data_IF_528807365662
#
_entry.id   IF_528807365662
#
_cell.length_a   1.000
_cell.length_b   1.000
_cell.length_c   1.000
_cell.angle_alpha   90.00
_cell.angle_beta   90.00
_cell.angle_gamma   90.00
#
_symmetry.space_group_name_H-M   'P 1'
#
loop_
_entity.id
_entity.type
_entity.pdbx_description
1 polymer ?
#
# COMPACT_ATOMS: atom_id res chain seq x y z
N UNK A 1 -24.00 -18.73 -12.66
CA UNK A 1 -23.04 -17.44 -13.50
C UNK A 1 -21.86 -17.15 -12.68
N UNK A 2 -20.86 -17.05 -13.32
CA UNK A 2 -19.46 -16.47 -12.54
C UNK A 2 -19.42 -15.25 -12.16
N UNK A 3 -18.75 -14.92 -11.07
CA UNK A 3 -18.43 -13.53 -11.01
C UNK A 3 -16.75 -13.21 -11.05
N UNK A 4 -16.46 -12.06 -11.47
CA UNK A 4 -15.27 -11.37 -11.71
C UNK A 4 -14.85 -10.53 -10.91
N UNK A 5 -13.99 -10.12 -10.52
CA UNK A 5 -13.45 -9.19 -9.86
C UNK A 5 -12.05 -8.75 -10.17
N UNK A 6 -11.94 -7.70 -11.13
CA UNK A 6 -10.54 -7.15 -11.12
C UNK A 6 -10.33 -5.90 -10.59
N UNK A 7 -9.33 -6.08 -9.51
CA UNK A 7 -8.94 -5.36 -8.68
C UNK A 7 -7.51 -4.38 -9.07
N UNK A 8 -7.69 -2.94 -8.98
CA UNK A 8 -6.39 -2.26 -8.79
C UNK A 8 -6.10 -1.47 -7.55
N UNK A 9 -4.74 -1.69 -6.97
CA UNK A 9 -4.39 -0.84 -6.44
C UNK A 9 -3.22 -0.02 -6.48
N UNK A 10 -3.61 1.65 -6.05
CA UNK A 10 -3.02 2.75 -6.78
C UNK A 10 -2.32 3.54 -5.74
N UNK A 11 -1.28 3.44 -5.40
CA UNK A 11 -0.78 4.07 -4.45
C UNK A 11 0.68 4.78 -4.81
N UNK A 12 0.90 5.83 -4.44
CA UNK A 12 2.56 6.49 -4.47
C UNK A 12 2.65 7.10 -3.05
N UNK A 13 3.88 7.18 -2.95
CA UNK A 13 4.36 7.85 -1.31
C UNK A 13 3.86 8.93 -1.20
N UNK A 14 3.85 9.93 -0.12
CA UNK A 14 3.70 11.62 0.21
C UNK A 14 5.05 12.14 -0.46
N UNK A 15 4.89 12.73 -1.17
CA UNK A 15 6.08 13.52 -1.89
C UNK A 15 6.43 15.31 -1.41
N UNK A 16 5.47 15.38 -0.49
CA UNK A 16 5.87 16.98 -0.07
C UNK A 16 6.41 16.79 0.72
N UNK A 17 7.25 18.48 0.72
CA UNK A 17 8.16 18.46 2.21
C UNK A 17 7.46 18.96 3.31
N UNK A 18 7.71 17.97 4.40
CA UNK A 18 6.89 18.08 5.76
C UNK A 18 7.07 19.75 6.35
N UNK A 19 7.65 20.54 5.80
CA UNK A 19 7.72 21.60 6.39
C UNK A 19 6.97 22.89 5.62
N UNK A 20 7.02 22.43 3.99
CA UNK A 20 6.24 23.83 3.16
C UNK A 20 5.46 23.15 2.80
N UNK A 21 5.25 21.80 2.64
CA UNK A 21 3.73 21.27 1.77
C UNK A 21 4.05 21.02 0.02
N UNK A 22 5.18 21.84 -0.19
CA UNK A 22 5.89 21.99 -1.65
C UNK A 22 5.91 20.51 -2.06
N UNK A 23 6.43 20.07 -3.77
CA UNK A 23 6.36 19.39 -4.05
C UNK A 23 7.72 19.15 -4.83
N UNK A 24 9.14 18.65 -3.66
CA UNK A 24 10.37 18.99 -4.91
C UNK A 24 10.52 18.88 -6.21
N UNK A 25 11.17 19.31 -6.82
CA UNK A 25 11.18 18.63 -8.27
C UNK A 25 12.54 17.40 -7.66
N UNK A 26 11.51 16.24 -8.67
CA UNK A 26 12.14 15.21 -8.96
C UNK A 26 12.65 14.66 -10.60
N UNK A 27 14.34 14.78 -10.70
CA UNK A 27 14.84 14.91 -12.14
C UNK A 27 14.87 13.52 -13.07
N UNK A 28 14.89 12.37 -12.09
CA UNK A 28 14.61 11.80 -12.76
C UNK A 28 13.01 10.76 -13.22
N UNK A 29 12.14 11.68 -12.97
CA UNK A 29 10.51 11.76 -13.56
C UNK A 29 10.79 12.76 -14.71
N UNK A 30 11.72 13.20 -15.41
CA UNK A 30 11.48 14.30 -16.44
C UNK A 30 10.83 13.11 -17.75
N UNK A 31 10.15 14.05 -18.86
CA UNK A 31 9.42 15.29 -18.56
C UNK A 31 9.05 15.91 -17.58
N UNK A 32 8.43 15.14 -16.58
CA UNK A 32 7.24 15.75 -15.72
C UNK A 32 7.73 16.38 -14.06
N UNK A 33 7.19 17.14 -13.54
CA UNK A 33 7.86 17.67 -11.92
C UNK A 33 8.61 16.68 -11.19
N UNK A 34 7.35 15.66 -11.08
CA UNK A 34 7.41 14.67 -10.07
C UNK A 34 7.06 13.46 -10.89
N UNK A 35 7.27 11.86 -10.03
CA UNK A 35 6.53 10.75 -10.10
C UNK A 35 5.05 11.09 -9.67
N UNK A 36 4.59 11.15 -8.95
CA UNK A 36 2.68 11.86 -8.69
C UNK A 36 2.21 11.84 -10.23
N UNK A 37 3.09 13.25 -10.77
CA UNK A 37 2.58 13.42 -11.96
C UNK A 37 2.69 12.82 -13.03
N UNK A 38 3.84 12.37 -13.25
CA UNK A 38 4.45 11.23 -14.54
C UNK A 38 3.31 10.51 -14.57
N UNK A 39 3.09 9.32 -13.27
CA UNK A 39 2.33 8.10 -13.43
C UNK A 39 0.49 8.74 -13.11
N UNK A 40 0.38 10.34 -12.52
CA UNK A 40 -0.59 10.15 -13.06
C UNK A 40 -1.59 10.20 -14.47
N UNK A 41 -0.31 11.10 -15.49
CA UNK A 41 -0.33 11.25 -17.33
C UNK A 41 -0.13 9.86 -17.41
N UNK A 42 0.06 8.77 -17.01
CA UNK A 42 0.46 7.64 -17.78
C UNK A 42 -0.66 6.55 -17.13
N UNK A 43 -0.96 6.65 -16.17
CA UNK A 43 -2.02 5.51 -15.63
C UNK A 43 -3.26 6.08 -15.17
N UNK A 44 -3.13 7.05 -14.11
CA UNK A 44 -4.17 7.26 -13.54
C UNK A 44 -5.50 7.50 -14.40
N UNK A 45 -4.93 9.38 -14.85
CA UNK A 45 -6.50 9.61 -15.87
C UNK A 45 -6.59 8.73 -16.80
N UNK A 46 -6.02 7.79 -17.49
CA UNK A 46 -6.20 6.99 -18.50
C UNK A 46 -7.31 5.79 -17.93
N UNK A 47 -6.78 5.25 -17.22
CA UNK A 47 -7.89 4.42 -16.30
C UNK A 47 -8.68 4.84 -15.48
N UNK A 48 -9.13 6.10 -15.49
CA UNK A 48 -10.44 6.56 -14.30
C UNK A 48 -11.97 5.98 -14.91
N UNK A 49 -11.87 6.18 -16.49
CA UNK A 49 -13.09 5.56 -16.99
C UNK A 49 -13.18 4.06 -16.78
N UNK A 50 -12.35 3.20 -16.23
CA UNK A 50 -12.65 1.87 -15.85
C UNK A 50 -13.20 1.39 -14.69
N UNK A 51 -12.75 2.41 -14.02
CA UNK A 51 -13.05 2.57 -12.26
C UNK A 51 -14.80 2.30 -12.05
N UNK A 52 -15.28 2.82 -12.41
CA UNK A 52 -16.78 2.53 -12.65
C UNK A 52 -16.79 0.90 -12.55
N UNK A 53 -16.42 -0.07 -13.34
CA UNK A 53 -16.87 -1.55 -13.74
C UNK A 53 -15.27 -2.04 -12.97
N UNK A 54 -14.63 -1.43 -11.91
CA UNK A 54 -13.92 -2.80 -11.24
C UNK A 54 -13.83 -1.92 -9.62
N UNK A 55 -13.17 -3.05 -9.16
CA UNK A 55 -12.89 -2.77 -7.78
C UNK A 55 -11.58 -1.98 -7.61
N UNK A 56 -11.21 -1.28 -6.27
CA UNK A 56 -9.84 -0.38 -6.64
C UNK A 56 -9.72 0.15 -5.41
N UNK A 57 -8.83 0.44 -5.05
CA UNK A 57 -8.16 1.37 -4.14
C UNK A 57 -7.08 2.09 -3.92
N UNK A 58 -6.99 3.36 -3.78
CA UNK A 58 -6.27 4.76 -3.95
C UNK A 58 -5.60 5.28 -2.48
N UNK A 59 -4.67 5.08 -2.03
CA UNK A 59 -3.87 5.41 -1.00
C UNK A 59 -4.03 6.28 -0.68
N UNK A 60 -4.76 7.13 0.70
CA UNK A 60 -4.93 8.76 1.27
C UNK A 60 -3.95 9.65 1.29
N UNK A 61 -3.00 9.53 0.85
CA UNK A 61 -2.33 10.53 0.37
C UNK A 61 -2.08 10.90 -0.92
N UNK A 62 -1.51 9.85 -1.45
CA UNK A 62 -1.86 9.77 -3.16
C UNK A 62 -3.05 10.47 -3.63
N UNK A 63 -4.23 10.35 -2.88
CA UNK A 63 -5.87 11.23 -3.24
C UNK A 63 -5.58 12.34 -2.45
N UNK A 64 -4.78 13.25 -1.48
CA UNK A 64 -4.68 14.20 -0.85
C UNK A 64 -3.68 15.22 -1.77
N UNK A 65 -2.63 14.40 -2.77
CA UNK A 65 -2.03 14.90 -3.94
C UNK A 65 -3.30 15.33 -5.26
N UNK A 66 -3.92 13.99 -5.57
CA UNK A 66 -4.92 14.42 -6.23
C UNK A 66 -5.74 15.07 -6.37
N UNK A 67 -6.58 15.57 -5.18
CA UNK A 67 -7.10 16.71 -4.95
C UNK A 67 -7.04 18.15 -5.27
N UNK A 68 -5.23 18.40 -5.06
CA UNK A 68 -4.95 19.22 -5.45
C UNK A 68 -4.14 19.45 -6.40
N UNK A 69 -3.76 18.99 -7.41
CA UNK A 69 -2.86 18.53 -8.39
C UNK A 69 -3.80 18.10 -9.77
N UNK A 70 -4.45 16.99 -9.36
CA UNK A 70 -4.84 16.23 -10.85
C UNK A 70 -6.73 16.39 -10.51
N UNK A 71 -7.14 17.89 -10.44
CA UNK A 71 -8.71 17.46 -9.91
C UNK A 71 -9.98 16.51 -10.84
N UNK A 72 -9.56 16.66 -12.08
CA UNK A 72 -10.50 16.04 -12.71
C UNK A 72 -10.38 14.36 -12.62
N UNK A 73 -9.19 14.16 -12.62
CA UNK A 73 -9.05 12.29 -12.31
C UNK A 73 -9.52 12.36 -10.95
N UNK A 74 -9.07 12.97 -9.94
CA UNK A 74 -9.71 13.11 -9.01
C UNK A 74 -11.41 12.89 -8.54
N UNK A 75 -12.30 13.71 -9.11
CA UNK A 75 -13.04 13.60 -9.26
C UNK A 75 -13.94 12.02 -10.07
N UNK A 76 -13.19 11.54 -11.34
CA UNK A 76 -13.68 10.08 -11.34
C UNK A 76 -13.31 9.46 -10.59
N UNK A 77 -12.26 9.45 -9.87
CA UNK A 77 -11.73 8.31 -8.81
C UNK A 77 -13.09 8.53 -7.45
N UNK A 78 -13.62 9.98 -6.97
CA UNK A 78 -14.59 10.05 -6.20
C UNK A 78 -15.64 9.09 -6.31
N UNK A 79 -16.43 9.70 -7.68
CA UNK A 79 -17.26 9.33 -8.10
C UNK A 79 -17.61 7.62 -8.55
N UNK A 80 -16.53 7.00 -8.85
CA UNK A 80 -16.72 5.66 -8.84
C UNK A 80 -16.67 5.07 -7.96
N UNK A 81 -15.89 5.28 -6.61
CA UNK A 81 -15.88 5.19 -5.20
C UNK A 81 -17.25 5.09 -4.43
N UNK A 82 -18.01 6.41 -5.09
CA UNK A 82 -19.16 6.53 -4.28
C UNK A 82 -20.17 5.38 -4.85
N UNK A 83 -19.80 4.88 -5.92
CA UNK A 83 -20.55 3.73 -6.87
C UNK A 83 -20.15 2.51 -6.23
N UNK A 84 -18.97 2.10 -5.75
CA UNK A 84 -19.51 0.88 -4.78
C UNK A 84 -18.09 0.41 -5.22
N UNK A 85 -16.95 0.96 -5.95
CA UNK A 85 -15.87 -0.22 -6.28
C UNK A 85 -14.86 -0.06 -5.18
N UNK A 86 -14.68 0.84 -4.61
CA UNK A 86 -13.77 1.51 -4.00
C UNK A 86 -13.51 0.49 -2.72
N UNK A 87 -12.54 0.44 -1.62
CA UNK A 87 -11.45 -0.30 -0.82
C UNK A 87 -10.85 0.49 -0.27
N UNK A 88 -10.89 0.93 0.80
CA UNK A 88 -10.04 1.59 2.23
C UNK A 88 -8.57 1.40 2.24
N UNK A 89 -8.02 2.27 2.73
CA UNK A 89 -6.60 2.07 3.22
C UNK A 89 -5.91 2.02 4.61
N UNK A 90 -5.14 1.65 5.58
CA UNK A 90 -4.86 2.52 6.34
C UNK A 90 -3.98 3.88 5.93
N UNK A 91 -3.67 4.84 6.03
CA UNK A 91 -3.74 6.41 5.79
C UNK A 91 -2.20 6.46 5.19
N UNK A 92 -1.36 6.18 5.83
CA UNK A 92 0.58 5.68 4.91
C UNK A 92 0.76 5.00 4.69
N UNK A 93 0.30 4.06 4.52
CA UNK A 93 0.66 2.89 3.68
C UNK A 93 1.48 1.89 4.86
N UNK A 94 1.83 1.64 6.13
CA UNK A 94 2.74 1.30 7.02
C UNK A 94 2.51 -0.72 6.71
N UNK A 95 3.45 -1.14 6.80
CA UNK A 95 3.73 -2.94 7.10
C UNK A 95 3.43 -2.39 8.39
N UNK A 96 1.52 -2.55 8.64
CA UNK A 96 1.38 -2.94 9.85
C UNK A 96 1.78 -4.27 10.60
N UNK A 97 2.05 -5.14 10.32
CA UNK A 97 2.74 -6.18 10.64
C UNK A 97 3.72 -6.10 11.40
N UNK A 98 4.64 -4.80 11.55
CA UNK A 98 5.52 -4.66 12.03
C UNK A 98 5.36 -2.97 12.77
N UNK A 99 3.97 -2.75 12.98
CA UNK A 99 3.46 -1.71 13.45
C UNK A 99 3.36 -1.99 15.33
N UNK A 100 3.60 -1.11 16.21
CA UNK A 100 2.94 -1.25 17.25
C UNK A 100 1.07 -1.33 17.02
N UNK A 101 0.41 -1.86 17.94
CA UNK A 101 -0.81 -2.18 18.01
C UNK A 101 -1.73 -0.95 17.83
N UNK A 102 -0.93 0.19 18.85
CA UNK A 102 -1.66 1.86 18.79
C UNK A 102 -1.51 2.53 17.28
N UNK A 103 -0.30 2.35 16.56
CA UNK A 103 -0.22 2.85 15.35
C UNK A 103 -0.78 2.08 14.17
N UNK A 104 -1.28 0.84 14.20
CA UNK A 104 -2.27 -0.15 13.68
C UNK A 104 -3.25 0.60 13.51
N UNK A 105 -4.02 0.67 14.65
CA UNK A 105 -5.28 1.22 15.53
C UNK A 105 -5.76 2.80 14.51
N UNK A 106 -4.43 3.69 15.25
CA UNK A 106 -4.46 5.02 14.01
C UNK A 106 -4.61 5.08 12.74
N UNK A 107 -3.40 4.11 12.14
CA UNK A 107 -3.29 3.97 10.40
C UNK A 107 -5.04 3.37 10.11
N UNK A 108 -5.57 2.82 10.76
CA UNK A 108 -6.80 2.14 10.30
C UNK A 108 -7.75 3.14 10.44
N UNK A 109 -8.06 3.64 11.42
CA UNK A 109 -8.47 4.88 11.84
C UNK A 109 -9.10 5.86 11.03
N UNK A 110 -8.03 6.61 10.69
CA UNK A 110 -7.10 7.83 9.54
C UNK A 110 -8.07 7.44 8.47
N UNK A 111 -7.83 6.05 8.05
CA UNK A 111 -8.12 5.32 6.95
C UNK A 111 -9.45 5.61 6.28
N UNK A 112 -9.96 4.82 7.17
CA UNK A 112 -11.40 5.02 7.81
C UNK A 112 -12.14 6.16 7.69
N UNK A 113 -11.96 7.40 8.22
CA UNK A 113 -12.04 8.82 8.20
C UNK A 113 -11.47 9.66 6.94
N UNK A 114 -10.77 8.74 6.35
CA UNK A 114 -10.53 9.47 4.82
C UNK A 114 -11.55 8.91 3.72
N UNK A 115 -11.62 7.47 3.87
CA UNK A 115 -12.02 7.37 2.84
C UNK A 115 -14.01 7.50 3.16
N UNK A 116 -14.62 7.98 4.57
CA UNK A 116 -15.95 8.69 4.75
C UNK A 116 -15.96 9.76 4.30
N UNK A 117 -14.74 10.32 4.39
CA UNK A 117 -14.75 11.99 3.84
C UNK A 117 -14.83 12.19 2.17
N UNK A 118 -14.62 11.14 1.44
CA UNK A 118 -13.93 11.28 0.12
C UNK A 118 -15.42 10.42 -0.68
N UNK A 119 -15.63 9.50 -0.09
CA UNK A 119 -16.89 8.66 -0.64
C UNK A 119 -18.00 8.84 -0.02
N UNK A 120 -18.26 9.35 0.83
CA UNK A 120 -19.91 9.30 1.78
C UNK A 120 -20.44 8.26 1.75
N UNK A 121 -19.53 7.69 2.20
CA UNK A 121 -19.67 5.76 2.84
C UNK A 121 -19.00 5.21 3.87
N UNK A 122 -19.41 4.40 4.24
CA UNK A 122 -18.44 3.51 5.64
C UNK A 122 -17.58 2.49 4.18
N UNK A 123 -16.42 2.14 4.23
CA UNK A 123 -15.98 1.02 4.15
C UNK A 123 -16.33 -0.07 4.24
N UNK A 124 -16.42 -1.34 3.72
CA UNK A 124 -16.57 -2.32 3.88
C UNK A 124 -14.93 -3.39 3.45
N UNK A 125 -14.38 -2.77 3.20
CA UNK A 125 -13.09 -3.90 2.80
C UNK A 125 -12.19 -2.84 3.00
N UNK A 126 -10.94 -3.25 3.37
CA UNK A 126 -9.46 -3.02 3.62
C UNK A 126 -8.37 -3.69 2.31
N UNK A 127 -7.21 -2.95 1.79
CA UNK A 127 -6.34 -3.00 1.23
C UNK A 127 -5.52 -3.08 2.58
N UNK A 128 -4.39 -4.32 2.42
CA UNK A 128 -3.54 -3.74 3.13
C UNK A 128 -2.45 -3.38 2.55
N UNK A 129 -1.56 -2.62 3.03
CA UNK A 129 0.24 -2.18 2.35
C UNK A 129 0.87 -3.43 2.15
N UNK A 130 1.48 -3.81 0.84
CA UNK A 130 1.77 -5.03 0.21
C UNK A 130 0.83 -6.35 0.50
N UNK A 131 -0.27 -6.35 0.94
CA UNK A 131 -0.91 -7.23 1.39
C UNK A 131 -0.41 -8.14 2.74
N UNK A 132 0.58 -6.51 3.37
CA UNK A 132 1.48 -7.56 4.65
C UNK A 132 -0.20 -7.75 5.83
N UNK A 133 0.24 -8.96 6.62
CA UNK A 133 -0.66 -9.20 7.61
C UNK A 133 -0.09 -10.16 8.25
N UNK A 134 -0.45 -9.92 9.34
CA UNK A 134 -0.79 -10.67 10.69
C UNK A 134 -1.88 -10.59 11.36
N UNK A 135 -2.07 -11.65 12.59
CA UNK A 135 -3.41 -11.61 13.02
C UNK A 135 -3.60 -10.37 13.84
N UNK A 136 -3.14 -9.71 14.78
CA UNK A 136 -3.33 -8.84 15.29
C UNK A 136 -3.40 -7.59 14.11
N UNK A 137 -3.07 -7.59 13.09
CA UNK A 137 -4.00 -6.55 11.80
C UNK A 137 -5.09 -6.76 11.98
N UNK A 138 -5.24 -7.92 11.70
CA UNK A 138 -6.21 -8.28 11.47
C UNK A 138 -7.64 -8.11 12.44
N UNK A 139 -7.63 -8.77 13.39
CA UNK A 139 -8.62 -8.36 14.55
C UNK A 139 -8.70 -6.69 15.11
N UNK A 140 -7.42 -5.79 14.60
CA UNK A 140 -7.87 -4.16 14.21
C UNK A 140 -8.37 -4.26 13.13
N UNK A 141 -8.11 -4.85 12.12
CA UNK A 141 -9.47 -4.30 10.92
C UNK A 141 -11.06 -4.85 11.25
N UNK A 142 -10.95 -5.86 11.87
CA UNK A 142 -12.43 -6.40 12.58
C UNK A 142 -13.13 -5.71 13.53
N UNK A 143 -12.21 -5.29 14.72
CA UNK A 143 -12.47 -4.02 15.30
C UNK A 143 -12.87 -2.56 15.12
N UNK A 144 -12.39 -2.14 13.64
CA UNK A 144 -12.81 -1.20 13.47
C UNK A 144 -13.81 -1.21 12.31
N UNK A 145 -14.46 -2.91 11.98
CA UNK A 145 -15.99 -2.61 11.68
C UNK A 145 -15.52 -3.00 10.22
N UNK A 146 -14.26 -3.22 9.58
CA UNK A 146 -13.83 -3.47 8.42
C UNK A 146 -13.84 -5.31 8.50
N UNK A 147 -15.23 -5.80 7.18
CA UNK A 147 -15.65 -7.02 6.70
C UNK A 147 -14.64 -7.88 6.52
N UNK A 148 -13.95 -7.63 5.13
CA UNK A 148 -13.07 -8.10 4.47
C UNK A 148 -11.80 -7.36 4.30
N UNK A 149 -10.71 -8.21 3.86
CA UNK A 149 -9.61 -8.10 3.24
C UNK A 149 -9.19 -8.59 2.22
N UNK A 150 -8.15 -8.41 1.01
CA UNK A 150 -7.75 -9.45 -0.02
C UNK A 150 -6.00 -9.97 0.66
N UNK A 151 -6.04 -11.14 0.39
CA UNK A 151 -4.86 -11.51 0.59
C UNK A 151 -4.00 -12.55 -1.05
N UNK A 152 -2.56 -12.41 -1.14
CA UNK A 152 -2.20 -13.40 -2.07
C UNK A 152 -2.53 -15.47 -1.63
N UNK A 153 -2.45 -16.04 -2.52
CA UNK A 153 -2.57 -17.27 -2.68
C UNK A 153 -1.68 -17.94 -1.58
N UNK A 154 -0.56 -17.35 -1.31
CA UNK A 154 0.72 -17.87 -0.48
C UNK A 154 0.82 -17.97 1.07
N UNK A 155 -0.42 -16.39 0.91
CA UNK A 155 -0.49 -15.82 1.93
C UNK A 155 -1.46 -16.70 3.19
N UNK A 156 -2.08 -18.20 2.87
CA UNK A 156 -3.21 -18.39 3.45
C UNK A 156 -2.47 -20.21 3.44
N UNK A 157 -2.59 -21.23 4.07
CA UNK A 157 -2.00 -22.38 3.94
C UNK A 157 -3.07 -23.28 3.08
N UNK A 158 -4.32 -22.91 3.07
CA UNK A 158 -4.96 -23.26 1.77
C UNK A 158 -6.22 -22.52 1.46
N UNK A 159 -6.18 -21.94 0.27
CA UNK A 159 -7.42 -21.43 -0.18
C UNK A 159 -8.90 -22.17 -0.26
N UNK A 160 -10.06 -21.74 -0.02
CA UNK A 160 -11.34 -22.21 -0.30
C UNK A 160 -11.55 -22.66 -1.52
N UNK A 161 -11.96 -23.36 -1.98
CA UNK A 161 -12.52 -24.02 -3.28
C UNK A 161 -13.40 -22.99 -3.66
N UNK A 162 -12.92 -23.11 -5.54
CA UNK A 162 -14.25 -22.00 -6.12
C UNK A 162 -13.82 -20.55 -6.19
N UNK A 163 -12.80 -20.35 -5.52
CA UNK A 163 -11.79 -18.95 -5.77
C UNK A 163 -12.99 -18.07 -4.32
N UNK A 164 -13.73 -19.06 -3.80
CA UNK A 164 -14.65 -18.44 -2.51
C UNK A 164 -14.01 -17.73 -1.16
N UNK A 165 -14.56 -16.44 -1.02
CA UNK A 165 -13.47 -16.17 0.59
C UNK A 165 -14.00 -16.88 1.66
N UNK A 166 -12.96 -17.09 2.55
CA UNK A 166 -13.32 -17.90 3.78
C UNK A 166 -12.75 -16.99 4.94
N UNK A 167 -13.41 -17.58 5.90
CA UNK A 167 -13.65 -16.53 7.56
C UNK A 167 -12.18 -17.29 7.67
N UNK A 168 -11.69 -15.45 8.42
CA UNK A 168 -10.81 -15.78 9.12
C UNK A 168 -11.11 -15.67 10.88
N UNK A 169 -10.49 -16.26 11.92
CA UNK A 169 -10.83 -16.11 13.26
C UNK A 169 -9.58 -15.30 14.25
N UNK A 170 -9.98 -14.33 14.66
CA UNK A 170 -8.65 -13.43 14.76
C UNK A 170 -8.55 -14.22 16.04
N UNK A 171 -7.35 -13.75 16.75
CA UNK A 171 -7.15 -14.02 18.40
C UNK A 171 -7.96 -13.49 19.42
N UNK A 172 -8.02 -12.01 19.09
CA UNK A 172 -9.07 -11.31 19.75
C UNK A 172 -10.63 -11.79 19.92
N UNK A 173 -11.07 -13.09 19.17
CA UNK A 173 -12.51 -13.67 18.99
C UNK A 173 -13.12 -13.01 17.70
N UNK A 174 -12.93 -12.52 16.92
CA UNK A 174 -13.19 -11.38 16.21
C UNK A 174 -13.20 -12.47 14.31
N UNK A 175 -14.17 -12.17 13.49
CA UNK A 175 -14.28 -12.90 12.28
C UNK A 175 -14.37 -11.66 11.33
N UNK A 176 -13.15 -11.94 10.65
CA UNK A 176 -12.95 -10.98 8.94
C UNK A 176 -12.88 -11.85 7.87
N UNK A 177 -13.73 -11.98 6.79
CA UNK A 177 -13.51 -12.42 5.80
C UNK A 177 -12.48 -12.32 4.67
N UNK A 178 -11.74 -13.09 4.42
CA UNK A 178 -10.22 -12.89 3.69
C UNK A 178 -10.60 -13.88 1.89
N UNK A 179 -10.78 -12.76 1.07
CA UNK A 179 -10.60 -12.98 -0.47
C UNK A 179 -8.99 -13.10 -1.09
N UNK A 180 -8.76 -14.26 -1.60
CA UNK A 180 -7.85 -14.72 -2.16
C UNK A 180 -7.99 -14.78 -3.93
N UNK A 181 -6.95 -13.67 -4.16
CA UNK A 181 -7.08 -13.67 -5.41
C UNK A 181 -6.36 -14.52 -6.25
N UNK A 182 -6.82 -14.89 -7.44
CA UNK A 182 -5.61 -15.74 -8.61
C UNK A 182 -4.64 -15.91 -9.15
N UNK A 183 -3.68 -16.09 -7.97
CA UNK A 183 -1.91 -15.85 -8.36
C UNK A 183 -1.33 -16.12 -9.66
N UNK A 184 -2.20 -17.05 -10.24
CA UNK A 184 -1.39 -16.68 -11.69
C UNK A 184 -2.02 -16.16 -12.42
N UNK A 185 -2.99 -15.59 -12.98
CA UNK A 185 -4.14 -14.84 -13.60
C UNK A 185 -3.31 -13.20 -13.46
N UNK A 186 -3.13 -12.89 -11.69
CA UNK A 186 -2.74 -11.77 -11.51
C UNK A 186 -1.08 -11.60 -12.17
N UNK A 187 -0.20 -12.87 -11.74
CA UNK A 187 1.32 -12.69 -12.13
C UNK A 187 1.21 -12.73 -13.59
N UNK A 188 0.40 -13.17 -14.22
CA UNK A 188 0.15 -12.98 -15.91
C UNK A 188 -0.11 -11.62 -16.47
N UNK A 189 -1.01 -11.11 -15.71
CA UNK A 189 -1.02 -9.43 -16.20
C UNK A 189 -0.38 -8.89 -15.65
N UNK A 190 0.43 -8.90 -14.41
CA UNK A 190 0.96 -7.57 -13.80
C UNK A 190 2.75 -8.13 -14.68
N UNK A 191 2.91 -9.07 -15.16
CA UNK A 191 4.37 -9.38 -15.67
C UNK A 191 4.59 -10.09 -16.77
N UNK A 192 3.22 -10.82 -17.14
CA UNK A 192 3.01 -11.87 -18.54
C UNK A 192 2.67 -10.84 -19.54
N UNK A 193 2.17 -11.77 -20.54
CA UNK A 193 1.74 -11.34 -22.24
C UNK A 193 0.29 -11.01 -21.50
N UNK A 194 -0.50 -11.03 -20.82
CA UNK A 194 -2.20 -10.86 -20.76
C UNK A 194 -2.41 -9.39 -20.55
N UNK A 195 -1.74 -8.25 -20.04
CA UNK A 195 -2.17 -6.61 -20.20
C UNK A 195 -1.74 -6.22 -21.49
N UNK A 196 -1.25 -7.03 -22.78
CA UNK A 196 -1.29 -6.99 -24.01
C UNK A 196 -2.25 -7.27 -25.13
N UNK A 197 -3.16 -8.24 -24.16
CA UNK A 197 -4.32 -9.14 -25.25
C UNK A 197 -5.43 -9.50 -24.49
N UNK A 198 -6.34 -8.48 -24.64
CA UNK A 198 -7.90 -8.38 -24.34
C UNK A 198 -8.40 -10.07 -24.61
N UNK A 199 -8.27 -10.56 -25.37
CA UNK A 199 -8.97 -11.46 -25.98
C UNK A 199 -8.38 -12.47 -25.00
N UNK A 200 -7.26 -13.08 -25.14
CA UNK A 200 -6.77 -13.99 -24.45
C UNK A 200 -6.88 -13.80 -22.85
N UNK A 201 -6.67 -12.51 -22.52
CA UNK A 201 -7.42 -12.47 -21.21
C UNK A 201 -8.93 -12.44 -20.52
N UNK A 202 -9.87 -12.31 -21.40
CA UNK A 202 -11.26 -12.89 -21.11
C UNK A 202 -10.91 -14.00 -21.17
N UNK A 203 -10.54 -14.93 -21.85
CA UNK A 203 -10.34 -16.67 -22.33
C UNK A 203 -9.31 -16.85 -21.02
N UNK A 204 -8.92 -16.24 -20.16
CA UNK A 204 -8.08 -17.18 -19.20
C UNK A 204 -8.69 -16.58 -18.02
N UNK A 205 -10.20 -15.43 -17.97
CA UNK A 205 -10.61 -15.17 -16.81
C UNK A 205 -12.00 -16.38 -16.88
N UNK A 206 -12.19 -16.94 -18.12
CA UNK A 206 -13.60 -17.40 -18.09
C UNK A 206 -13.11 -19.00 -18.26
N UNK A 207 -12.24 -19.60 -18.51
CA UNK A 207 -11.74 -20.82 -18.11
C UNK A 207 -11.73 -21.71 -17.25
N UNK A 208 -11.57 -21.31 -15.95
CA UNK A 208 -11.71 -21.54 -15.18
C UNK A 208 -13.25 -21.96 -14.43
N UNK A 209 -13.06 -23.27 -13.45
CA UNK A 209 -14.24 -23.69 -13.25
C UNK A 209 -14.80 -22.95 -11.76
N UNK A 210 -13.84 -22.03 -11.46
CA UNK A 210 -14.27 -21.21 -10.00
C UNK A 210 -15.32 -20.16 -10.13
N UNK A 211 -16.31 -20.11 -9.26
CA UNK A 211 -17.46 -19.55 -8.89
C UNK A 211 -17.41 -18.06 -8.66
N UNK A 212 -15.93 -18.17 -8.35
CA UNK A 212 -15.12 -16.50 -8.15
C UNK A 212 -13.60 -16.22 -8.85
N UNK A 213 -13.62 -15.40 -9.55
CA UNK A 213 -12.12 -15.05 -10.50
C UNK A 213 -12.06 -13.89 -9.80
N UNK A 214 -11.10 -13.68 -8.73
CA UNK A 214 -10.37 -12.34 -8.25
C UNK A 214 -8.96 -12.39 -9.20
N UNK A 215 -8.64 -10.75 -9.48
CA UNK A 215 -7.51 -10.33 -9.69
C UNK A 215 -7.26 -9.22 -9.60
N UNK A 216 -5.45 -9.24 -8.31
CA UNK A 216 -5.29 -8.42 -7.99
C UNK A 216 -4.01 -7.73 -8.32
N UNK A 217 -3.77 -6.65 -9.15
CA UNK A 217 -2.27 -6.10 -9.19
C UNK A 217 -1.87 -4.48 -8.73
N UNK A 218 -0.72 -3.90 -8.92
CA UNK A 218 -0.64 -2.97 -9.00
C UNK A 218 -1.49 -2.06 -9.84
N UNK A 219 -2.13 -0.97 -9.55
CA UNK A 219 -2.97 -0.81 -10.63
C UNK A 219 -2.11 0.36 -11.42
N UNK A 220 -1.19 0.70 -11.68
CA UNK A 220 0.30 1.56 -12.16
C UNK A 220 0.06 -0.03 -13.45
N UNK A 221 0.06 -1.22 -13.15
CA UNK A 221 0.34 -2.24 -14.30
C UNK A 221 -0.26 -1.58 -15.57
N UNK A 222 -1.98 -0.65 -15.43
CA UNK A 222 -2.50 -0.11 -16.81
C UNK A 222 -2.23 1.26 -17.32
N UNK A 223 -1.03 0.85 -17.56
CA UNK A 223 -0.65 2.49 -18.10
C UNK A 223 1.00 2.47 -18.22
N UNK A 224 1.22 2.84 -16.81
CA UNK A 224 2.81 2.64 -16.70
C UNK A 224 3.94 2.05 -16.58
N UNK A 225 3.40 0.79 -15.93
CA UNK A 225 4.27 -0.52 -16.36
C UNK A 225 3.95 -0.88 -17.67
N UNK A 226 3.34 -1.00 -18.27
CA UNK A 226 2.87 -1.39 -19.33
C UNK A 226 1.64 -0.56 -20.25
N UNK A 227 2.80 0.16 -21.50
CA UNK A 227 1.69 1.15 -22.16
C UNK A 227 0.64 0.35 -22.54
N UNK A 228 -0.55 1.46 -22.85
CA UNK A 228 -1.93 0.93 -23.53
C UNK A 228 -2.58 -0.34 -22.57
N UNK A 229 -1.83 -0.64 -21.39
CA UNK A 229 -2.58 -1.58 -20.57
C UNK A 229 -3.69 -1.01 -20.14
N UNK A 230 -3.78 -0.26 -19.91
CA UNK A 230 -5.56 0.88 -20.00
C UNK A 230 -6.50 0.40 -20.93
N UNK A 231 -6.05 0.68 -22.31
CA UNK A 231 -7.23 0.49 -23.65
C UNK A 231 -7.01 -1.07 -23.77
N UNK A 232 -6.53 -1.88 -23.18
CA UNK A 232 -6.56 -3.40 -22.66
C UNK A 232 -7.37 -4.03 -21.90
N UNK A 233 -7.51 -2.99 -20.78
CA UNK A 233 -8.49 -3.14 -19.23
C UNK A 233 -9.74 -2.91 -19.69
N UNK A 234 -10.08 -1.64 -20.45
CA UNK A 234 -11.32 -1.67 -20.77
C UNK A 234 -11.84 -2.14 -21.96
N UNK A 235 -11.23 -2.63 -22.56
CA UNK A 235 -11.56 -3.24 -23.57
C UNK A 235 -12.20 -5.15 -22.70
N UNK A 236 -11.19 -5.68 -22.15
CA UNK A 236 -11.55 -6.81 -21.26
C UNK A 236 -13.01 -6.53 -20.66
N UNK A 237 -13.08 -5.71 -19.77
CA UNK A 237 -14.48 -4.95 -18.90
C UNK A 237 -15.44 -4.86 -19.68
N UNK A 238 -15.27 -4.23 -20.97
CA UNK A 238 -16.42 -4.35 -21.73
C UNK A 238 -16.73 -5.37 -22.56
N UNK A 239 -16.17 -6.42 -22.86
CA UNK A 239 -16.12 -7.63 -23.10
C UNK A 239 -16.78 -8.22 -21.98
N UNK A 240 -16.53 -8.58 -20.99
CA UNK A 240 -17.05 -9.14 -19.53
C UNK A 240 -18.73 -8.91 -19.50
N UNK A 241 -18.43 -7.31 -19.66
CA UNK A 241 -20.09 -7.10 -19.48
C UNK A 241 -20.84 -7.32 -20.63
N UNK A 242 -20.80 -7.73 -21.29
CA UNK A 242 -21.54 -8.00 -22.52
C UNK A 242 -21.69 -9.44 -22.58
N UNK A 243 -21.32 -10.44 -21.49
CA UNK A 243 -21.73 -11.75 -21.37
C UNK A 243 -22.26 -11.79 -20.44
N UNK A 244 -23.66 -12.93 -20.25
CA UNK A 244 -24.38 -13.34 -19.78
C UNK A 244 -24.19 -14.10 -18.92
N UNK A 245 -22.74 -14.94 -19.09
CA UNK A 245 -22.51 -16.21 -18.14
C UNK A 245 -21.42 -15.76 -16.90
N UNK A 246 -20.99 -14.72 -17.56
CA UNK A 246 -20.43 -13.55 -16.10
C UNK A 246 -21.09 -12.78 -15.71
N UNK A 247 -20.21 -12.19 -14.36
CA UNK A 247 -20.82 -10.62 -13.66
C UNK A 247 -19.56 -10.35 -13.22
N UNK A 248 -19.53 -8.64 -13.47
CA UNK A 248 -18.30 -8.26 -13.30
C UNK A 248 -18.85 -7.56 -12.05
N UNK A 249 -18.27 -7.49 -10.96
CA UNK A 249 -18.36 -6.53 -9.65
C UNK A 249 -17.29 -6.91 -8.73
N UNK A 250 -17.15 -5.89 -7.50
CA UNK A 250 -16.46 -5.61 -6.34
C UNK A 250 -17.14 -6.41 -5.36
N UNK A 251 -15.51 -6.65 -4.33
CA UNK A 251 -15.51 -7.31 -3.34
C UNK A 251 -17.09 -7.18 -2.38
N UNK A 252 -17.11 -6.11 -2.28
CA UNK A 252 -18.11 -6.05 -1.39
C UNK A 252 -19.42 -6.31 -1.91
N UNK A 253 -19.55 -6.57 -3.40
CA UNK A 253 -20.62 -6.77 -3.76
C UNK A 253 -21.25 -8.00 -3.67
N UNK A 254 -20.22 -9.16 -3.91
CA UNK A 254 -19.90 -10.37 -4.06
C UNK A 254 -20.16 -11.31 -2.86
N UNK A 255 -19.32 -10.50 -1.63
CA UNK A 255 -19.31 -10.75 -0.19
C UNK A 255 -21.07 -10.33 0.27
N UNK A 256 -21.84 -9.05 -0.10
CA UNK A 256 -23.25 -9.54 0.32
C UNK A 256 -24.11 -10.52 -0.20
N UNK A 257 -23.77 -11.32 -1.27
CA UNK A 257 -24.50 -12.34 -1.80
C UNK A 257 -24.33 -13.81 -1.74
N UNK A 258 -22.46 -13.72 -0.74
CA UNK A 258 -21.78 -15.09 -0.56
C UNK A 258 -21.65 -14.89 0.25
N UNK A 259 -21.40 -15.24 1.81
CA UNK A 259 -20.96 -15.82 3.02
C UNK A 259 -19.66 -16.55 2.75
N UNK A 260 -18.75 -16.22 3.57
CA UNK A 260 -17.68 -17.90 3.67
C UNK A 260 -18.19 -18.61 4.43
N UNK A 261 -18.45 -19.98 3.73
CA UNK A 261 -18.52 -20.77 4.52
C UNK A 261 -17.63 -21.96 5.23
N UNK A 262 -15.72 -21.94 4.44
CA UNK A 262 -14.99 -22.32 5.10
C UNK A 262 -14.04 -21.31 6.05
N UNK A 263 -12.99 -21.58 6.38
CA UNK A 263 -12.20 -20.76 7.55
C UNK A 263 -10.78 -21.51 7.46
N UNK A 264 -10.40 -19.90 6.77
CA UNK A 264 -8.94 -20.08 6.34
C UNK A 264 -7.80 -19.98 7.31
N UNK A 265 -6.62 -20.23 7.09
CA UNK A 265 -5.24 -20.15 8.44
C UNK A 265 -4.63 -19.51 7.59
N UNK A 266 -4.05 -18.18 8.17
CA UNK A 266 -2.96 -17.32 7.68
C UNK A 266 -1.39 -17.75 7.52
N UNK A 267 -0.71 -17.79 6.94
CA UNK A 267 0.76 -18.32 6.66
C UNK A 267 1.15 -16.62 7.27
N UNK A 268 1.89 -16.14 8.65
CA UNK A 268 1.95 -14.96 9.09
C UNK A 268 3.34 -14.64 9.94
N UNK A 269 3.73 -13.78 9.65
CA UNK A 269 3.08 -12.79 8.90
C UNK A 269 4.35 -12.50 7.50
N UNK A 270 2.93 -12.05 6.68
CA UNK A 270 3.49 -12.90 5.27
C UNK A 270 3.23 -11.43 4.31
N UNK A 271 3.75 -11.05 3.07
CA UNK A 271 2.63 -10.03 2.21
C UNK A 271 3.21 -10.92 0.68
N UNK A 272 2.58 -9.53 -0.09
CA UNK A 272 2.70 -10.32 -1.83
C UNK A 272 4.04 -10.19 -2.31
N UNK A 273 5.00 -9.01 -1.72
CA UNK A 273 6.13 -8.87 -2.61
C UNK A 273 7.27 -9.48 -1.87
N UNK A 274 7.33 -10.04 -0.78
CA UNK A 274 8.41 -10.53 0.47
C UNK A 274 8.19 -12.09 0.03
N UNK A 275 8.71 -13.27 -0.19
CA UNK A 275 8.69 -14.45 -0.39
C UNK A 275 9.44 -14.59 1.18
N UNK A 276 9.80 -13.77 1.66
CA UNK A 276 10.46 -14.28 3.57
C UNK A 276 9.42 -13.21 4.44
N UNK A 277 8.15 -13.37 3.84
CA UNK A 277 6.81 -12.38 4.87
C UNK A 277 6.69 -11.29 4.96
N UNK A 278 7.72 -10.32 5.93
CA UNK A 278 7.56 -9.27 6.05
C UNK A 278 9.53 -8.37 5.91
N UNK A 279 10.06 -9.68 5.49
CA UNK A 279 11.54 -9.15 5.82
C UNK A 279 12.01 -8.09 5.22
N UNK A 280 11.63 -7.76 4.19
CA UNK A 280 12.07 -6.33 3.32
C UNK A 280 12.08 -5.38 3.79
N UNK A 281 11.14 -4.88 4.61
CA UNK A 281 10.89 -3.51 5.54
C UNK A 281 11.20 -3.78 6.74
N UNK A 282 12.45 -5.02 7.13
CA UNK A 282 13.38 -5.02 8.29
C UNK A 282 14.65 -5.86 8.40
N UNK A 283 14.91 -5.84 7.32
CA UNK A 283 16.01 -6.99 7.32
C UNK A 283 16.57 -6.79 5.88
N UNK A 284 17.86 -7.98 5.82
CA UNK A 284 18.95 -8.56 4.37
C UNK A 284 18.23 -9.82 4.30
N UNK A 285 16.76 -9.72 3.41
CA UNK A 285 16.25 -10.58 2.84
C UNK A 285 16.46 -10.90 1.40
N UNK A 286 17.18 -10.38 0.62
CA UNK A 286 17.70 -10.62 -0.78
C UNK A 286 16.72 -10.22 -1.77
N UNK A 287 15.44 -9.46 -1.45
CA UNK A 287 14.30 -9.01 -2.17
C UNK A 287 14.76 -7.70 -2.84
N UNK A 288 14.81 -7.53 -4.29
CA UNK A 288 15.52 -6.11 -4.80
C UNK A 288 14.28 -5.72 -5.82
N UNK A 289 14.09 -4.53 -6.08
CA UNK A 289 13.32 -3.77 -6.95
C UNK A 289 13.73 -4.07 -8.64
N UNK A 290 15.37 -4.22 -8.58
CA UNK A 290 16.01 -3.96 -9.99
C UNK A 290 16.81 -5.38 -9.69
N UNK A 291 16.67 -6.62 -9.49
CA UNK A 291 17.27 -7.86 -9.45
C UNK A 291 18.95 -7.85 -10.44
N UNK A 292 18.91 -6.87 -11.11
CA UNK A 292 20.09 -7.27 -12.10
C UNK A 292 21.25 -6.37 -11.86
N UNK A 293 20.98 -5.69 -10.28
CA UNK A 293 21.62 -4.73 -10.18
C UNK A 293 22.41 -5.44 -9.04
N UNK A 294 23.51 -5.48 -8.42
CA UNK A 294 24.43 -6.19 -7.34
C UNK A 294 24.06 -5.38 -6.24
N UNK A 295 23.38 -5.21 -5.51
CA UNK A 295 23.10 -4.40 -4.33
C UNK A 295 22.94 -4.92 -3.30
N UNK A 296 23.41 -4.83 -1.92
CA UNK A 296 23.21 -4.91 -0.56
C UNK A 296 21.86 -4.03 -0.20
N UNK A 297 21.18 -4.69 0.96
CA UNK A 297 20.29 -4.56 1.52
C UNK A 297 20.39 -4.03 2.86
N UNK A 298 21.87 -4.39 3.68
CA UNK A 298 22.23 -4.29 5.17
C UNK A 298 21.98 -3.03 6.07
N UNK A 299 21.68 -2.15 5.17
CA UNK A 299 20.72 -0.45 5.26
C UNK A 299 19.36 -0.84 5.90
N UNK A 300 18.70 -2.13 5.60
CA UNK A 300 17.33 -1.96 6.15
C UNK A 300 17.25 -2.37 7.82
N UNK A 301 17.71 -3.12 8.34
CA UNK A 301 18.12 -3.68 9.55
C UNK A 301 18.13 -2.07 10.33
N UNK A 302 19.13 -1.37 10.29
CA UNK A 302 19.63 -0.16 10.63
C UNK A 302 18.69 0.93 10.80
N UNK A 303 17.92 0.84 9.65
CA UNK A 303 17.05 2.29 9.60
C UNK A 303 15.92 1.60 10.05
N UNK A 304 15.43 0.90 10.32
CA UNK A 304 13.90 0.26 10.66
C UNK A 304 14.45 0.20 12.11
N UNK A 305 15.28 -0.11 12.95
CA UNK A 305 16.00 -0.44 14.33
C UNK A 305 16.04 1.56 14.30
N UNK A 306 16.17 2.58 13.98
CA UNK A 306 16.70 3.37 14.01
C UNK A 306 15.74 4.39 14.34
N UNK A 307 14.19 4.32 13.31
CA UNK A 307 13.36 4.62 13.28
C UNK A 307 12.09 4.19 14.06
N UNK A 308 11.92 2.65 15.03
CA UNK A 308 11.17 2.06 15.97
C UNK A 308 11.91 2.91 17.05
N UNK A 309 12.70 3.01 17.13
CA UNK A 309 13.70 3.97 18.43
C UNK A 309 12.99 4.73 18.81
N UNK A 310 12.93 5.72 17.56
CA UNK A 310 12.45 7.14 17.39
C UNK A 310 11.05 7.32 18.08
N UNK A 311 10.46 6.24 17.20
CA UNK A 311 9.17 6.09 17.42
C UNK A 311 8.74 6.27 19.19
N UNK A 312 9.40 4.98 19.45
CA UNK A 312 9.14 4.30 21.37
C UNK A 312 9.15 6.18 21.89
N UNK A 313 10.78 7.27 21.66
CA UNK A 313 11.30 7.77 22.56
C UNK A 313 9.62 9.11 22.28
N UNK A 314 9.54 9.20 20.56
CA UNK A 314 8.53 10.56 20.96
C UNK A 314 7.38 9.83 21.89
N UNK A 315 6.81 8.55 21.90
CA UNK A 315 5.81 8.47 22.76
C UNK A 315 6.16 8.41 24.17
N UNK A 316 7.16 7.79 24.45
CA UNK A 316 7.87 7.91 26.04
C UNK A 316 7.72 9.34 26.40
N UNK A 317 8.01 10.48 25.83
CA UNK A 317 8.51 12.00 25.90
C UNK A 317 7.30 12.64 26.32
N UNK A 318 6.01 11.81 25.73
CA UNK A 318 4.63 12.67 25.52
C UNK A 318 3.65 11.89 27.15
N UNK A 319 4.09 10.55 27.07
CA UNK A 319 3.58 9.85 27.89
C UNK A 319 4.06 9.89 29.24
N UNK A 320 5.38 10.53 29.54
CA UNK A 320 5.87 10.88 30.90
C UNK A 320 5.45 12.69 31.36
N UNK A 321 4.38 13.00 29.90
CA UNK A 321 3.96 14.14 30.22
C UNK A 321 2.29 14.14 29.97
N UNK A 322 1.43 12.85 30.49
CA UNK A 322 0.67 12.95 30.65
C UNK A 322 -0.05 13.08 29.23
N UNK A 323 0.38 13.09 28.21
CA UNK A 323 -0.15 13.77 26.97
C UNK A 323 -0.36 12.73 26.24
N UNK A 324 -1.46 12.91 24.95
CA UNK A 324 -0.95 11.97 23.91
C UNK A 324 0.05 12.93 22.68
N UNK A 325 0.49 12.12 21.87
CA UNK A 325 1.57 12.85 20.50
C UNK A 325 0.30 13.97 19.88
N UNK A 326 1.15 15.36 19.73
CA UNK A 326 0.59 16.11 18.66
C UNK A 326 -0.25 15.78 17.23
N UNK A 327 -1.57 15.98 17.20
CA UNK A 327 -1.62 15.40 15.68
C UNK A 327 -0.69 15.56 14.51
N UNK A 328 0.33 16.50 14.49
CA UNK A 328 1.11 17.04 13.23
C UNK A 328 2.25 16.16 13.81
N UNK A 329 2.42 16.08 14.94
CA UNK A 329 4.06 15.26 15.07
C UNK A 329 3.61 13.71 15.02
N UNK A 330 2.55 13.19 15.82
CA UNK A 330 2.09 11.72 15.42
C UNK A 330 1.76 11.45 14.03
N UNK A 331 1.23 12.72 12.86
CA UNK A 331 1.14 11.85 10.87
C UNK A 331 2.81 11.78 11.01
N UNK A 332 3.34 13.12 11.28
CA UNK A 332 4.88 12.39 10.65
C UNK A 332 5.60 11.23 11.69
N UNK A 333 5.63 10.82 12.80
CA UNK A 333 5.62 9.86 13.54
C UNK A 333 5.26 8.52 12.53
N UNK A 334 4.36 8.28 11.90
CA UNK A 334 3.56 7.53 11.36
C UNK A 334 3.83 7.69 10.13
N UNK A 335 4.06 8.77 9.18
CA UNK A 335 4.59 8.65 7.76
C UNK A 335 6.20 8.23 7.59
N UNK A 336 6.93 8.19 8.94
CA UNK A 336 8.87 8.16 8.82
C UNK A 336 8.36 6.16 8.13
N UNK A 337 7.06 5.49 8.08
CA UNK A 337 6.81 4.04 8.01
C UNK A 337 6.75 4.07 6.69
N UNK A 338 6.39 5.20 6.10
CA UNK A 338 5.66 4.27 5.10
C UNK A 338 6.75 3.20 4.14
N UNK A 339 5.51 2.39 3.44
CA UNK A 339 6.62 1.22 3.28
C UNK A 339 7.35 1.28 1.74
N UNK A 340 7.79 2.10 0.85
CA UNK A 340 8.45 2.51 -0.28
C UNK A 340 10.03 3.13 0.45
N UNK A 341 9.97 3.74 1.52
CA UNK A 341 11.16 3.78 2.30
C UNK A 341 12.24 2.57 2.48
N UNK A 342 11.83 1.62 2.31
CA UNK A 342 12.63 0.39 2.20
C UNK A 342 12.45 -1.09 1.26
N UNK A 343 11.34 -0.02 0.03
CA UNK A 343 10.97 -1.42 -1.15
C UNK A 343 11.83 -1.44 -1.84
N UNK A 344 13.23 -0.12 -2.58
CA UNK A 344 13.93 0.02 -3.32
C UNK A 344 15.54 -0.26 -2.86
N UNK A 345 16.27 -0.11 -3.56
CA UNK A 345 17.50 -1.02 -3.80
C UNK A 345 18.97 -0.31 -2.74
N UNK A 346 18.18 1.38 -2.44
CA UNK A 346 19.20 1.77 -1.58
C UNK A 346 18.71 2.93 -0.75
N UNK A 347 19.57 2.88 0.50
CA UNK A 347 18.63 4.18 1.90
C UNK A 347 18.86 5.25 1.61
N UNK A 348 19.86 5.94 -0.62
CA UNK A 348 19.78 7.19 -0.83
C UNK A 348 18.71 7.29 -2.11
N UNK A 349 17.94 6.32 -2.26
CA UNK A 349 16.56 6.39 -2.67
C UNK A 349 15.99 7.51 -2.16
N UNK A 350 14.84 8.67 -2.94
CA UNK A 350 14.22 9.60 -3.02
C UNK A 350 13.03 8.62 -1.65
N UNK A 351 12.85 7.79 -1.92
CA UNK A 351 11.82 7.09 -0.95
C UNK A 351 12.66 7.43 0.63
N UNK A 352 13.45 6.91 0.74
CA UNK A 352 14.05 6.76 2.21
C UNK A 352 14.07 8.32 2.68
N UNK A 353 14.74 9.19 1.57
CA UNK A 353 14.57 10.62 2.04
C UNK A 353 13.48 11.24 2.47
N UNK A 354 12.25 10.78 1.91
CA UNK A 354 11.14 10.73 2.22
C UNK A 354 10.48 11.25 3.94
N UNK A 355 11.15 9.26 3.89
CA UNK A 355 10.97 8.94 5.06
C UNK A 355 11.85 9.37 6.30
N UNK A 356 12.98 9.55 5.86
CA UNK A 356 13.95 10.57 6.95
C UNK A 356 13.50 11.75 7.10
N UNK A 357 13.00 12.52 5.90
CA UNK A 357 12.43 13.63 6.12
C UNK A 357 11.33 13.94 7.63
N UNK A 358 10.45 12.50 7.38
CA UNK A 358 9.26 13.27 7.86
C UNK A 358 9.80 12.64 9.53
N UNK A 359 10.73 11.82 9.49
CA UNK A 359 11.43 11.53 10.80
C UNK A 359 12.25 13.01 11.21
N UNK A 360 12.99 13.46 10.74
CA UNK A 360 12.98 14.44 11.06
C UNK A 360 12.36 16.10 11.65
N UNK A 361 11.00 16.16 10.87
CA UNK A 361 10.02 16.93 10.90
C UNK A 361 9.80 16.38 12.31
N UNK A 362 9.17 14.87 12.50
CA UNK A 362 8.87 14.65 14.29
C UNK A 362 9.49 15.11 15.50
N UNK A 363 11.19 14.69 15.24
CA UNK A 363 11.78 15.51 15.75
C UNK A 363 11.84 16.82 16.37
N UNK A 364 11.73 17.36 15.18
CA UNK A 364 11.77 18.80 14.88
C UNK A 364 10.40 19.61 16.38
N UNK A 365 9.01 18.88 16.07
CA UNK A 365 8.16 18.98 16.23
C UNK A 365 7.97 18.56 18.14
N UNK A 366 9.05 17.61 18.37
CA UNK A 366 9.50 17.36 20.40
C UNK A 366 9.86 18.64 21.13
N UNK A 367 10.32 19.29 20.03
CA UNK A 367 11.05 20.70 21.25
C UNK A 367 11.83 20.66 21.87
N UNK A 368 12.13 20.39 22.93
CA UNK A 368 12.74 20.61 24.53
C UNK A 368 13.93 18.96 23.74
N UNK A 369 13.52 18.07 23.57
CA UNK A 369 13.95 17.10 23.52
C UNK A 369 14.55 16.95 22.11
N UNK A 370 14.21 17.35 20.75
CA UNK A 370 14.67 17.21 19.70
C UNK A 370 16.12 17.03 19.56
N UNK A 371 17.31 17.82 20.05
CA UNK A 371 18.58 17.26 20.19
C UNK A 371 18.90 16.37 20.88
N UNK A 372 18.37 15.62 22.13
CA UNK A 372 18.63 14.36 22.04
C UNK A 372 18.36 13.01 21.06
N UNK A 373 16.73 13.31 20.66
CA UNK A 373 16.22 12.81 19.23
C UNK A 373 17.58 12.44 18.39
N UNK A 374 17.59 13.84 18.06
CA UNK A 374 18.26 13.30 16.63
C UNK A 374 19.74 13.12 16.54
N UNK A 375 20.40 12.85 18.31
CA UNK A 375 21.46 12.51 18.41
C UNK A 375 21.11 10.96 18.06
N UNK A 376 20.40 10.57 19.13
CA UNK A 376 20.09 9.33 19.13
C UNK A 376 19.89 8.33 17.65
N UNK A 377 19.51 9.35 16.78
CA UNK A 377 18.68 8.75 15.49
C UNK A 377 19.80 8.61 14.91
N UNK A 378 20.80 9.55 14.91
CA UNK A 378 22.11 9.80 13.99
C UNK A 378 23.23 8.49 14.42
N UNK A 379 22.98 8.18 15.81
CA UNK A 379 23.67 7.03 16.26
C UNK A 379 23.65 6.17 15.37
N UNK A 380 22.23 5.47 15.58
CA UNK A 380 21.53 4.49 14.93
C UNK A 380 21.54 4.45 13.35
N UNK A 381 21.55 5.22 12.50
CA UNK A 381 21.88 5.27 11.22
C UNK A 381 23.29 5.34 10.19
N UNK A 382 24.27 6.05 11.60
CA UNK A 382 25.43 5.22 11.09
C UNK A 382 26.00 4.00 10.35
N UNK A 383 24.85 3.13 11.10
CA UNK A 383 24.64 1.76 11.13
C UNK A 383 24.12 1.17 9.69
N UNK A 384 23.67 2.31 8.91
CA UNK A 384 22.86 1.67 7.54
C UNK A 384 23.80 1.99 5.97
N UNK A 385 24.33 1.46 5.63
CA UNK A 385 25.17 1.67 4.67
C UNK A 385 24.15 1.49 2.98
N UNK A 386 25.04 2.67 2.63
CA UNK A 386 24.68 2.93 1.15
C UNK A 386 25.46 1.90 0.27
N UNK A 387 24.59 1.23 -0.73
CA UNK A 387 25.61 1.38 -2.37
C UNK A 387 26.46 2.19 -2.74
N UNK A 388 26.04 3.83 -2.25
CA UNK A 388 26.94 4.60 -3.34
C UNK A 388 27.46 4.75 -2.06
N UNK A 389 29.06 5.21 -2.73
CA UNK A 389 30.28 5.14 -1.53
C UNK A 389 29.97 6.86 -1.65
N UNK A 390 29.98 7.61 -2.37
CA UNK A 390 29.58 8.85 -2.14
C UNK A 390 28.83 9.47 -1.60
N UNK A 391 27.66 8.26 -1.19
CA UNK A 391 26.84 9.08 0.65
C UNK A 391 27.35 8.11 1.57
N UNK A 392 27.78 6.99 1.51
CA UNK A 392 28.51 6.58 2.43
C UNK A 392 27.67 5.39 3.82
N UNK A 393 26.62 6.24 4.78
CA UNK A 393 26.00 6.21 5.37
C UNK A 393 24.41 6.65 5.61
N UNK A 394 23.53 6.16 6.23
CA UNK A 394 22.80 7.08 6.82
C UNK A 394 22.69 7.95 7.50
N UNK A 395 23.73 8.04 8.41
CA UNK A 395 24.03 9.79 8.90
C UNK A 395 24.47 10.77 7.92
N UNK A 396 25.53 10.33 6.98
CA UNK A 396 26.03 11.30 6.53
C UNK A 396 24.69 11.82 5.40
N UNK A 397 23.40 10.85 5.08
CA UNK A 397 22.91 10.88 4.08
C UNK A 397 21.46 11.94 4.60
N UNK A 398 21.66 11.87 6.01
CA UNK A 398 20.85 12.52 7.05
C UNK A 398 21.26 14.13 6.99
N UNK A 399 22.54 14.02 7.15
CA UNK A 399 23.07 15.50 7.16
C UNK A 399 22.79 16.36 6.31
N UNK A 400 22.96 15.52 4.92
CA UNK A 400 23.71 16.20 3.53
C UNK A 400 21.90 16.83 2.78
N UNK A 401 21.14 15.66 3.00
CA UNK A 401 19.93 15.58 1.97
C UNK A 401 19.21 16.10 3.02
N UNK A 402 18.85 15.62 4.56
CA UNK A 402 17.53 15.89 5.11
C UNK A 402 17.42 16.98 6.22
N UNK A 403 18.68 17.22 6.58
CA UNK A 403 18.82 18.26 7.89
C UNK A 403 18.56 19.32 7.23
N UNK A 404 18.01 20.23 7.35
CA UNK A 404 17.70 21.75 7.61
C UNK A 404 18.44 23.33 8.50
#
# INVERSE_FOLDING_TARGET
MRSIVIHGHFYQPPRDDPWTGAIPLEPNAAPFHDWNERIERECYARVAASLASMSFDFGPTLLEWMEQHAPGTYAAVVAAGRAGGAVAMPYHHLILPLSARRDKVTEVRWGIADFRRRFGREPEGMWLPETAVDDDTLDVLAAAGIRFTILAPHQVQRAPEGGLPGWYRTGGGRRIAVFIYDGAISHDVAFGPLVRDAVAWVERLTATPNRLVAVATDGETYGHHHKEGDVVLARVLETLARRDDVRVESFATFLARHQPEEEVRLVAPSSWSCPHGVERWRAECGCRAAPERATQQRWRAPLRAALDWLSGELHAVFERQGRALPPELERQALRMFTSCGWFFDDIAGIESVIVLRSAARAIELAGAEAPRLEAGLLERLALAPSNDPSVGSGRELYLTRVKR
#
